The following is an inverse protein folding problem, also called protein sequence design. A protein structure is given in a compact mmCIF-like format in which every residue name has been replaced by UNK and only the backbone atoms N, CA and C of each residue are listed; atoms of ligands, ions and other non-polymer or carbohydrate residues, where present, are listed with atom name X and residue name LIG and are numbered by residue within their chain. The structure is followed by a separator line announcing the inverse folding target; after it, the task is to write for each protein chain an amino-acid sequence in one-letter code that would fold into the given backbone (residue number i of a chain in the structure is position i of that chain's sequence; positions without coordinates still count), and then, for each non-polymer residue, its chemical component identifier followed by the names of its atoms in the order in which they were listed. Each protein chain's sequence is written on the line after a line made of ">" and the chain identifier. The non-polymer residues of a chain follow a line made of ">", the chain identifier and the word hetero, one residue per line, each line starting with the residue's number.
data_IF_966469803814
#
_entry.id   IF_966469803814
#
_cell.length_a   1.000
_cell.length_b   1.000
_cell.length_c   1.000
_cell.angle_alpha   90.00
_cell.angle_beta   90.00
_cell.angle_gamma   90.00
#
_symmetry.space_group_name_H-M   'P 1'
#
loop_
_entity.id
_entity.type
_entity.pdbx_description
1 polymer ?
#
# COMPACT_ATOMS: atom_id res chain seq x y z
N UNK A 1 76.69 -57.42 8.06
CA UNK A 1 75.67 -57.17 8.62
C UNK A 1 74.30 -56.70 7.27
N UNK A 2 74.15 -57.89 6.92
CA UNK A 2 73.22 -57.60 5.53
C UNK A 2 71.78 -57.33 6.47
N UNK A 3 71.78 -55.86 6.40
CA UNK A 3 70.52 -55.29 7.08
C UNK A 3 69.16 -55.42 5.82
N UNK A 4 68.24 -56.51 6.45
CA UNK A 4 66.70 -56.10 6.14
C UNK A 4 66.11 -55.01 5.22
N UNK A 5 66.62 -54.31 3.87
CA UNK A 5 66.45 -53.61 3.67
C UNK A 5 65.22 -54.26 2.09
N UNK A 6 64.95 -55.18 1.83
CA UNK A 6 64.20 -56.10 0.69
C UNK A 6 62.92 -55.44 1.97
N UNK A 7 63.20 -56.38 2.84
CA UNK A 7 62.06 -56.84 3.78
C UNK A 7 61.66 -55.37 4.57
N UNK A 8 62.08 -54.30 4.97
CA UNK A 8 61.76 -52.98 5.28
C UNK A 8 61.29 -52.09 3.80
N UNK A 9 61.81 -52.40 3.08
CA UNK A 9 60.94 -51.76 1.98
C UNK A 9 59.61 -52.35 1.52
N UNK A 10 59.32 -53.83 1.76
CA UNK A 10 58.28 -54.38 1.70
C UNK A 10 57.18 -54.11 2.96
N UNK A 11 57.67 -53.72 3.95
CA UNK A 11 56.89 -53.23 4.85
C UNK A 11 56.53 -52.02 4.99
N UNK A 12 57.29 -50.87 3.99
CA UNK A 12 57.21 -49.69 3.90
C UNK A 12 56.25 -49.63 2.49
N UNK A 13 56.30 -50.42 1.62
CA UNK A 13 55.08 -50.90 0.93
C UNK A 13 53.31 -50.97 1.35
N UNK A 14 53.85 -52.03 2.18
CA UNK A 14 52.39 -52.72 2.86
C UNK A 14 51.66 -51.54 3.71
N UNK A 15 52.45 -50.61 4.57
CA UNK A 15 52.19 -49.43 5.14
C UNK A 15 51.18 -48.22 4.29
N UNK A 16 52.00 -48.12 2.86
CA UNK A 16 51.80 -47.28 1.92
C UNK A 16 50.02 -47.69 1.73
N UNK A 17 50.26 -49.24 1.03
CA UNK A 17 49.00 -49.69 0.65
C UNK A 17 47.96 -49.54 1.21
N UNK A 18 48.04 -50.31 2.97
CA UNK A 18 46.88 -49.89 3.95
C UNK A 18 46.67 -48.62 4.32
N UNK A 19 47.48 -47.40 4.49
CA UNK A 19 46.93 -45.94 4.44
C UNK A 19 45.77 -45.70 3.30
N UNK A 20 46.34 -46.32 1.53
CA UNK A 20 45.71 -45.96 0.28
C UNK A 20 44.20 -46.34 0.34
N UNK A 21 44.02 -47.72 0.89
CA UNK A 21 42.94 -48.88 1.26
C UNK A 21 41.80 -47.44 2.10
N UNK A 22 42.44 -47.63 3.51
CA UNK A 22 42.00 -46.75 4.46
C UNK A 22 41.47 -45.46 4.26
N UNK A 23 42.08 -44.84 3.08
CA UNK A 23 41.63 -43.47 2.12
C UNK A 23 40.12 -43.98 1.20
N UNK A 24 40.34 -45.29 0.78
CA UNK A 24 39.21 -45.99 -0.63
C UNK A 24 38.05 -45.90 0.09
N UNK A 25 37.99 -46.54 1.31
CA UNK A 25 37.09 -46.89 2.21
C UNK A 25 36.29 -45.81 3.00
N UNK A 26 37.31 -44.39 3.35
CA UNK A 26 36.65 -43.74 4.09
C UNK A 26 35.57 -43.12 2.69
N UNK A 27 36.31 -42.60 1.51
CA UNK A 27 35.46 -41.73 0.24
C UNK A 27 34.55 -43.11 -0.01
N UNK A 28 34.14 -44.34 -0.02
CA UNK A 28 33.22 -45.05 -0.24
C UNK A 28 32.07 -44.91 0.97
N UNK A 29 32.55 -44.88 1.54
CA UNK A 29 32.00 -44.83 3.23
C UNK A 29 31.11 -43.41 3.18
N UNK A 30 32.24 -42.40 2.76
CA UNK A 30 31.85 -40.71 3.20
C UNK A 30 30.85 -39.93 1.70
N UNK A 31 31.13 -40.74 0.46
CA UNK A 31 31.41 -40.30 -0.63
C UNK A 31 31.97 -39.36 -1.03
N UNK A 32 32.51 -38.94 -0.02
CA UNK A 32 33.39 -37.76 -0.64
C UNK A 32 34.78 -37.86 -0.52
N UNK A 33 35.27 -36.92 -1.88
CA UNK A 33 36.78 -37.03 -2.34
C UNK A 33 37.49 -36.71 -1.40
N UNK A 34 37.20 -35.46 -0.53
CA UNK A 34 38.49 -34.68 0.27
C UNK A 34 37.46 -34.90 1.96
N UNK A 35 37.96 -35.76 3.01
CA UNK A 35 37.03 -35.91 4.01
C UNK A 35 37.63 -34.99 5.09
N UNK A 36 39.15 -34.80 5.35
CA UNK A 36 39.54 -34.18 6.07
C UNK A 36 40.77 -32.84 5.66
N UNK A 37 40.79 -31.87 6.34
CA UNK A 37 41.86 -31.21 6.82
C UNK A 37 43.26 -31.45 6.32
N UNK A 38 43.60 -32.01 6.51
CA UNK A 38 45.15 -32.97 6.48
C UNK A 38 44.98 -33.63 5.10
N UNK A 39 44.31 -33.57 4.08
CA UNK A 39 44.16 -34.69 2.48
C UNK A 39 43.93 -33.07 1.97
N UNK A 40 43.47 -32.15 2.20
CA UNK A 40 43.79 -30.85 1.55
C UNK A 40 42.93 -29.84 2.21
N UNK A 41 43.04 -29.04 2.56
CA UNK A 41 42.97 -27.48 3.66
C UNK A 41 41.83 -26.91 2.36
N UNK A 42 42.60 -26.32 1.51
CA UNK A 42 41.92 -25.57 0.55
C UNK A 42 40.66 -26.29 0.30
N UNK A 43 40.96 -27.14 -0.16
CA UNK A 43 39.63 -27.96 -1.18
C UNK A 43 38.72 -28.28 0.01
N UNK A 44 38.88 -28.75 1.53
CA UNK A 44 38.27 -28.78 2.69
C UNK A 44 37.44 -27.71 2.51
N UNK A 45 37.97 -26.59 3.24
CA UNK A 45 37.40 -25.34 3.49
C UNK A 45 36.30 -24.74 2.23
N UNK A 46 36.89 -25.29 0.73
CA UNK A 46 35.94 -25.18 0.09
C UNK A 46 34.41 -25.83 -0.38
N UNK A 47 34.44 -27.07 0.31
CA UNK A 47 33.98 -28.56 0.44
C UNK A 47 32.80 -28.47 1.22
N UNK A 48 33.23 -27.46 2.83
CA UNK A 48 32.80 -27.63 3.63
C UNK A 48 31.71 -26.32 3.49
N UNK A 49 32.24 -25.14 2.74
CA UNK A 49 31.15 -23.61 2.27
C UNK A 49 30.11 -24.22 1.33
N UNK A 50 30.51 -25.51 0.63
CA UNK A 50 29.19 -25.75 -0.19
C UNK A 50 28.42 -26.52 0.40
N UNK A 51 28.87 -27.44 1.35
CA UNK A 51 28.20 -28.22 1.76
C UNK A 51 26.84 -27.51 2.96
N UNK A 52 27.52 -26.59 3.76
CA UNK A 52 26.75 -25.52 4.19
C UNK A 52 25.85 -24.62 3.37
N UNK A 53 26.27 -24.29 2.10
CA UNK A 53 24.83 -23.60 1.43
C UNK A 53 24.27 -24.97 0.81
N UNK A 54 24.47 -25.94 0.66
CA UNK A 54 23.36 -27.06 -0.06
C UNK A 54 22.46 -27.26 0.83
N UNK A 55 22.66 -27.05 2.65
CA UNK A 55 21.82 -27.07 3.71
C UNK A 55 21.18 -25.97 3.65
N UNK A 56 21.64 -25.16 3.54
CA UNK A 56 20.80 -23.51 3.47
C UNK A 56 19.62 -23.68 2.71
N UNK A 57 20.02 -24.18 1.41
CA UNK A 57 19.32 -23.86 0.14
C UNK A 57 17.82 -25.03 0.46
N UNK A 58 18.18 -26.59 1.20
CA UNK A 58 16.92 -27.04 1.39
C UNK A 58 15.77 -26.25 2.87
N UNK A 59 16.53 -25.53 3.42
CA UNK A 59 15.42 -24.68 4.41
C UNK A 59 14.99 -23.43 3.66
N UNK A 60 15.55 -22.83 2.54
CA UNK A 60 15.07 -22.06 1.41
C UNK A 60 13.98 -22.77 1.27
N UNK A 61 13.96 -24.09 0.53
CA UNK A 61 13.27 -24.56 -0.65
C UNK A 61 11.66 -24.96 0.55
N UNK A 62 11.84 -25.25 1.67
CA UNK A 62 11.36 -25.37 2.83
C UNK A 62 10.45 -23.77 2.73
N UNK A 63 11.29 -22.89 3.36
CA UNK A 63 10.59 -21.90 3.11
C UNK A 63 9.54 -21.55 1.81
N UNK A 64 10.13 -21.30 0.66
CA UNK A 64 8.98 -21.01 -0.67
C UNK A 64 8.31 -22.05 -1.00
N UNK A 65 8.21 -23.41 -0.24
CA UNK A 65 7.25 -24.29 -0.67
C UNK A 65 5.85 -24.10 0.79
N UNK A 66 6.19 -23.74 1.46
CA UNK A 66 5.29 -22.98 2.72
C UNK A 66 4.69 -21.56 1.81
N UNK A 67 5.42 -20.75 1.21
CA UNK A 67 4.61 -19.66 0.59
C UNK A 67 3.88 -19.83 0.16
N UNK A 68 4.17 -20.99 -0.96
CA UNK A 68 3.40 -21.33 -2.17
C UNK A 68 1.89 -21.91 -1.60
N UNK A 69 1.91 -22.66 -0.70
CA UNK A 69 0.72 -23.38 0.01
C UNK A 69 -0.24 -22.20 0.50
N UNK A 70 0.33 -21.08 1.38
CA UNK A 70 0.00 -19.98 1.23
C UNK A 70 -1.01 -19.23 0.83
N UNK A 71 -0.24 -19.00 -0.36
CA UNK A 71 -0.50 -18.50 -1.88
C UNK A 71 -1.91 -18.63 -2.26
N UNK A 72 -1.49 -20.27 -2.90
CA UNK A 72 -2.93 -20.73 -2.81
C UNK A 72 -4.21 -20.98 -2.07
N UNK A 73 -3.91 -21.00 -0.84
CA UNK A 73 -5.03 -20.64 -0.07
C UNK A 73 -5.87 -19.44 -0.04
N UNK A 74 -4.79 -18.88 -0.10
CA UNK A 74 -5.35 -16.99 -0.19
C UNK A 74 -6.00 -16.57 -1.38
N UNK A 75 -5.35 -16.91 -2.34
CA UNK A 75 -5.96 -16.90 -3.92
C UNK A 75 -7.35 -17.62 -3.62
N UNK A 76 -7.42 -18.69 -3.44
CA UNK A 76 -8.95 -19.66 -3.25
C UNK A 76 -9.89 -18.47 -3.03
N UNK A 77 -9.55 -18.02 -1.07
CA UNK A 77 -10.49 -17.41 -0.46
C UNK A 77 -10.87 -16.13 -1.01
N UNK A 78 -9.44 -15.16 -1.79
CA UNK A 78 -9.99 -14.26 -2.24
C UNK A 78 -10.97 -14.15 -4.02
N UNK A 79 -11.00 -15.73 -4.65
CA UNK A 79 -12.11 -15.70 -5.20
C UNK A 79 -13.70 -15.75 -5.13
N UNK A 80 -13.25 -17.15 -3.35
CA UNK A 80 -14.33 -16.95 -2.97
C UNK A 80 -15.32 -15.94 -2.30
N UNK A 81 -14.59 -15.02 -1.77
CA UNK A 81 -14.91 -13.29 -1.47
C UNK A 81 -15.54 -12.79 -2.62
N UNK A 82 -15.15 -12.68 -3.71
CA UNK A 82 -15.08 -12.07 -4.95
C UNK A 82 -16.76 -12.56 -6.01
N UNK A 83 -16.83 -13.52 -5.75
CA UNK A 83 -17.96 -14.74 -5.49
C UNK A 83 -19.42 -14.07 -4.59
N UNK A 84 -19.13 -13.75 -3.41
CA UNK A 84 -20.21 -13.34 -2.35
C UNK A 84 -20.42 -11.74 -2.81
N UNK A 85 -19.60 -11.28 -3.27
CA UNK A 85 -19.42 -9.58 -3.38
C UNK A 85 -20.36 -9.65 -4.38
N UNK A 86 -20.26 -10.60 -5.73
CA UNK A 86 -21.19 -10.74 -6.80
C UNK A 86 -23.01 -11.00 -6.33
N UNK A 87 -22.97 -11.95 -5.53
CA UNK A 87 -23.84 -12.00 -4.78
C UNK A 87 -24.69 -10.39 -4.08
N UNK A 88 -23.96 -9.81 -2.87
CA UNK A 88 -23.83 -9.11 -2.24
C UNK A 88 -24.66 -7.98 -3.39
N UNK A 89 -23.64 -7.72 -4.77
CA UNK A 89 -24.40 -6.66 -5.81
C UNK A 89 -26.03 -6.87 -5.88
N UNK A 90 -26.12 -8.17 -6.04
CA UNK A 90 -27.47 -8.56 -6.88
C UNK A 90 -28.42 -8.24 -5.75
N UNK A 91 -28.35 -8.35 -4.17
CA UNK A 91 -29.40 -8.57 -3.25
C UNK A 91 -29.37 -7.09 -3.22
N UNK A 92 -28.71 -6.32 -2.95
CA UNK A 92 -28.28 -4.34 -2.52
C UNK A 92 -28.77 -4.02 -4.44
N UNK A 93 -29.28 -4.71 -5.52
CA UNK A 93 -29.82 -3.87 -6.72
C UNK A 93 -31.06 -4.35 -6.48
N UNK A 94 -31.59 -5.62 -6.07
CA UNK A 94 -32.88 -6.10 -5.90
C UNK A 94 -33.86 -5.03 -4.82
N UNK A 95 -32.95 -4.70 -3.81
CA UNK A 95 -33.62 -3.78 -2.27
C UNK A 95 -33.74 -2.62 -2.79
N UNK A 96 -33.20 -1.48 -3.93
CA UNK A 96 -33.83 -0.87 -5.03
C UNK A 96 -34.99 -0.57 -5.28
N UNK A 97 -35.94 -1.66 -5.67
CA UNK A 97 -37.24 -1.71 -6.03
C UNK A 97 -37.95 -0.66 -5.18
N UNK A 98 -38.67 -0.55 -6.23
CA UNK A 98 -39.90 1.10 -5.74
C UNK A 98 -41.29 0.25 -5.20
N UNK A 99 -41.33 -1.28 -5.54
CA UNK A 99 -42.46 -1.73 -5.14
C UNK A 99 -42.30 -2.63 -3.98
N UNK A 100 -41.27 -2.72 -3.27
CA UNK A 100 -40.98 -3.69 -2.27
C UNK A 100 -41.59 -2.94 -0.61
N UNK A 101 -42.08 -4.19 -0.03
CA UNK A 101 -42.86 -3.88 1.42
C UNK A 101 -42.20 -3.45 2.28
N UNK A 102 -42.10 -3.52 3.42
CA UNK A 102 -41.54 -2.99 4.69
C UNK A 102 -40.41 -4.80 4.92
N UNK A 103 -41.67 -5.89 5.05
CA UNK A 103 -40.89 -6.62 5.77
C UNK A 103 -40.21 -7.36 4.11
N UNK A 104 -40.10 -7.49 2.95
CA UNK A 104 -39.42 -7.86 1.64
C UNK A 104 -38.16 -7.17 1.97
N UNK A 105 -37.87 -5.32 1.96
CA UNK A 105 -36.94 -4.66 2.63
C UNK A 105 -36.21 -5.40 3.85
N UNK A 106 -36.76 -5.67 5.20
CA UNK A 106 -35.98 -6.57 6.08
C UNK A 106 -35.21 -7.59 5.67
N UNK A 107 -36.50 -8.70 4.98
CA UNK A 107 -35.67 -10.34 4.28
C UNK A 107 -34.44 -9.88 3.30
N UNK A 108 -33.94 -8.67 2.39
CA UNK A 108 -32.97 -8.67 1.77
C UNK A 108 -31.96 -7.81 2.55
N UNK A 109 -32.10 -7.01 3.88
CA UNK A 109 -31.53 -6.51 4.53
C UNK A 109 -30.43 -7.70 5.47
N UNK A 110 -31.42 -8.65 5.63
CA UNK A 110 -30.61 -9.80 6.37
C UNK A 110 -30.08 -10.74 5.51
N UNK A 111 -30.66 -10.80 4.60
CA UNK A 111 -29.69 -11.79 3.28
C UNK A 111 -28.27 -11.02 2.94
N UNK A 112 -28.36 -9.67 2.81
CA UNK A 112 -27.23 -8.99 2.43
C UNK A 112 -26.11 -8.69 3.79
N UNK A 113 -26.75 -8.94 5.46
CA UNK A 113 -26.14 -9.42 6.57
C UNK A 113 -25.48 -10.76 6.66
N UNK A 114 -26.14 -11.50 6.02
CA UNK A 114 -25.56 -13.02 6.00
C UNK A 114 -24.51 -12.92 4.89
N UNK A 115 -24.88 -12.52 4.09
CA UNK A 115 -23.64 -12.60 3.15
C UNK A 115 -22.01 -11.79 3.43
N UNK A 116 -22.59 -10.77 4.36
CA UNK A 116 -21.07 -10.34 4.84
C UNK A 116 -20.82 -11.02 5.86
N UNK A 117 -21.41 -11.14 6.54
CA UNK A 117 -21.14 -12.72 7.63
C UNK A 117 -20.14 -13.73 6.95
N UNK A 118 -20.77 -14.23 5.83
CA UNK A 118 -19.98 -15.37 5.28
C UNK A 118 -18.31 -14.65 4.50
N UNK A 119 -18.46 -13.70 4.40
CA UNK A 119 -16.92 -12.78 4.42
C UNK A 119 -16.30 -13.28 4.87
N UNK A 120 -16.58 -12.30 6.25
CA UNK A 120 -15.66 -12.63 8.04
C UNK A 120 -15.14 -13.97 7.50
N UNK A 121 -16.48 -14.76 7.83
CA UNK A 121 -15.80 -16.04 7.85
C UNK A 121 -14.41 -16.80 7.38
N UNK A 122 -14.92 -16.71 5.89
CA UNK A 122 -14.05 -16.82 4.61
C UNK A 122 -12.59 -16.23 5.05
N UNK A 123 -12.47 -15.03 5.01
CA UNK A 123 -11.51 -14.23 5.50
C UNK A 123 -11.09 -14.97 7.14
N UNK A 124 -11.58 -14.79 7.71
CA UNK A 124 -11.05 -15.45 8.86
C UNK A 124 -10.27 -17.34 9.15
N UNK A 125 -10.79 -17.94 7.90
CA UNK A 125 -10.72 -19.64 7.87
C UNK A 125 -9.22 -19.43 7.04
N UNK A 126 -8.82 -18.15 6.14
CA UNK A 126 -7.80 -18.00 5.58
C UNK A 126 -6.61 -18.57 6.09
N UNK A 127 -6.38 -19.58 6.65
CA UNK A 127 -4.91 -19.55 7.71
C UNK A 127 -4.08 -20.44 7.09
N UNK A 128 -2.81 -20.27 7.19
CA UNK A 128 -1.99 -21.32 6.81
C UNK A 128 -0.87 -21.94 8.27
N UNK A 129 -0.96 -23.26 8.99
CA UNK A 129 -0.72 -22.71 9.77
C UNK A 129 -0.45 -22.05 11.19
N UNK A 130 -2.38 -21.34 11.08
CA UNK A 130 -2.30 -20.43 12.69
C UNK A 130 -1.84 -19.32 12.28
N UNK A 131 -1.17 -19.16 11.44
CA UNK A 131 -0.78 -17.46 10.55
C UNK A 131 -2.17 -17.10 9.12
N UNK A 132 -2.77 -16.40 9.86
CA UNK A 132 -3.79 -15.69 9.23
C UNK A 132 -3.39 -14.46 8.40
N UNK A 133 -3.85 -14.36 7.21
CA UNK A 133 -3.34 -13.17 6.80
C UNK A 133 -4.11 -12.13 6.27
N UNK A 134 -5.51 -12.66 6.82
CA UNK A 134 -6.57 -11.76 6.37
C UNK A 134 -7.46 -10.85 8.14
N UNK A 135 -7.07 -11.82 8.86
CA UNK A 135 -7.51 -11.56 10.58
C UNK A 135 -6.55 -10.74 10.70
N UNK A 136 -7.17 -9.17 11.57
CA UNK A 136 -7.36 -8.00 12.24
C UNK A 136 -5.72 -8.36 12.83
N UNK A 137 -4.69 -8.38 12.28
CA UNK A 137 -3.26 -8.27 13.53
C UNK A 137 -2.56 -9.08 12.82
N UNK A 138 -2.67 -9.21 11.63
CA UNK A 138 -1.75 -9.97 10.78
C UNK A 138 -0.45 -10.37 11.25
N UNK A 139 0.00 -11.61 11.39
CA UNK A 139 1.57 -11.69 11.39
C UNK A 139 2.18 -12.00 10.63
N UNK A 140 3.33 -11.25 10.90
CA UNK A 140 3.92 -10.85 9.68
C UNK A 140 4.56 -12.75 8.56
N UNK A 141 4.83 -12.58 7.33
CA UNK A 141 5.02 -14.12 6.89
C UNK A 141 6.78 -13.83 6.92
N UNK A 142 7.38 -13.81 7.64
CA UNK A 142 9.10 -13.85 7.70
C UNK A 142 9.79 -15.45 6.99
N UNK A 143 9.30 -15.15 5.69
CA UNK A 143 9.53 -16.34 4.35
C UNK A 143 11.63 -15.74 4.75
N UNK A 144 12.56 -16.65 5.05
CA UNK A 144 13.81 -16.45 5.02
C UNK A 144 14.21 -17.30 3.52
N UNK A 145 14.33 -15.89 2.87
CA UNK A 145 15.49 -16.42 1.06
C UNK A 145 16.32 -15.97 1.37
N UNK A 146 17.34 -15.78 2.47
CA UNK A 146 18.78 -15.72 1.96
C UNK A 146 19.69 -16.16 2.84
N UNK A 147 20.84 -16.18 2.36
CA UNK A 147 22.08 -17.11 3.26
C UNK A 147 22.80 -16.32 4.04
N UNK A 148 22.36 -14.76 3.48
CA UNK A 148 23.13 -13.43 4.57
C UNK A 148 21.88 -13.12 5.50
N UNK A 149 22.71 -12.90 6.39
CA UNK A 149 22.24 -12.17 7.90
C UNK A 149 21.22 -10.83 7.44
N UNK A 150 21.00 -10.57 6.44
CA UNK A 150 19.97 -9.66 6.22
C UNK A 150 18.72 -10.68 5.45
N UNK A 151 17.33 -10.58 6.30
CA UNK A 151 16.25 -10.95 6.38
C UNK A 151 15.83 -9.69 5.07
N UNK A 152 15.30 -10.22 4.07
CA UNK A 152 14.59 -9.34 2.74
C UNK A 152 13.35 -9.35 3.70
N UNK A 153 13.44 -7.89 4.35
CA UNK A 153 12.12 -7.56 5.04
C UNK A 153 11.23 -7.01 3.65
N UNK A 154 10.25 -8.26 3.09
CA UNK A 154 9.54 -8.11 2.64
C UNK A 154 8.39 -6.95 2.93
N UNK A 155 8.87 -5.68 2.04
CA UNK A 155 8.14 -4.40 3.03
C UNK A 155 6.46 -4.69 2.45
N UNK A 156 5.65 -5.23 3.75
CA UNK A 156 4.30 -5.49 3.77
C UNK A 156 3.52 -5.54 2.32
N UNK A 157 3.00 -6.82 2.29
CA UNK A 157 1.91 -6.91 1.97
C UNK A 157 1.05 -6.64 2.85
N UNK A 158 0.92 -5.10 2.91
CA UNK A 158 -0.63 -4.59 4.09
C UNK A 158 -2.12 -5.73 3.72
N UNK A 159 -2.19 -6.74 4.10
CA UNK A 159 -3.58 -6.28 4.60
C UNK A 159 -4.31 -5.60 4.57
N UNK A 160 -5.34 -4.92 3.45
CA UNK A 160 -6.43 -4.04 3.49
C UNK A 160 -7.19 -4.20 4.86
N UNK A 161 -6.67 -3.35 6.29
CA UNK A 161 -7.41 -3.41 7.20
C UNK A 161 -8.96 -3.30 7.13
N UNK A 162 -9.80 -3.86 7.07
CA UNK A 162 -11.09 -3.34 6.49
C UNK A 162 -11.39 -2.17 7.94
N UNK A 163 -10.72 -1.28 7.51
CA UNK A 163 -11.63 0.01 7.28
C UNK A 163 -13.26 -0.83 7.18
N UNK A 164 -13.97 -0.42 8.14
CA UNK A 164 -15.40 -0.39 8.02
C UNK A 164 -15.84 0.76 6.71
N UNK A 165 -16.61 0.30 5.59
CA UNK A 165 -16.82 1.38 4.52
C UNK A 165 -17.94 2.32 5.18
N UNK A 166 -18.31 2.07 6.63
CA UNK A 166 -18.44 3.35 7.15
C UNK A 166 -18.27 3.38 8.50
N UNK A 167 -16.87 3.47 8.98
CA UNK A 167 -16.95 4.29 10.51
C UNK A 167 -17.82 5.73 10.74
N UNK A 168 -18.16 5.41 12.22
CA UNK A 168 -18.96 6.70 12.21
C UNK A 168 -18.55 8.10 11.74
N UNK A 169 -19.47 8.80 11.51
CA UNK A 169 -18.99 10.06 10.29
C UNK A 169 -18.18 10.97 10.91
N UNK A 170 -17.08 10.74 9.78
CA UNK A 170 -15.77 11.46 10.41
C UNK A 170 -16.21 13.32 10.44
N UNK A 171 -15.38 14.36 11.00
CA UNK A 171 -15.72 15.34 10.43
C UNK A 171 -14.26 15.60 9.89
N UNK A 172 -14.56 16.06 8.63
CA UNK A 172 -13.85 16.58 7.75
C UNK A 172 -13.14 18.33 7.87
N UNK A 173 -14.03 18.93 8.34
CA UNK A 173 -14.09 20.73 8.47
C UNK A 173 -13.17 20.67 9.92
N UNK A 174 -11.70 20.24 9.74
CA UNK A 174 -11.26 20.52 11.08
C UNK A 174 -9.82 21.03 10.36
N UNK A 175 -9.58 21.55 11.04
CA UNK A 175 -7.74 22.12 11.02
C UNK A 175 -6.75 20.60 10.64
N UNK A 176 -5.33 20.77 10.54
CA UNK A 176 -4.45 19.85 10.82
C UNK A 176 -4.01 18.73 11.78
N UNK A 177 -3.91 19.50 13.19
CA UNK A 177 -4.55 19.31 14.66
C UNK A 177 -5.84 18.44 14.98
N UNK A 178 -6.98 18.29 14.04
CA UNK A 178 -8.47 17.95 14.37
C UNK A 178 -9.01 18.31 14.98
N UNK A 179 -9.04 20.07 15.33
CA UNK A 179 -9.75 20.86 15.91
C UNK A 179 -11.24 21.02 14.89
N UNK A 180 -12.22 21.54 15.16
CA UNK A 180 -13.25 21.58 14.36
C UNK A 180 -12.73 23.32 13.92
N UNK A 181 -13.80 23.46 12.68
CA UNK A 181 -13.76 25.17 11.96
C UNK A 181 -14.67 25.76 13.42
N UNK A 182 -14.13 27.26 13.32
CA UNK A 182 -14.72 28.12 13.82
C UNK A 182 -14.93 29.33 13.21
N UNK A 183 -16.12 29.73 13.60
CA UNK A 183 -16.32 31.57 13.29
C UNK A 183 -17.20 31.33 11.95
N UNK A 184 -17.40 30.06 11.22
CA UNK A 184 -18.00 29.94 10.01
C UNK A 184 -18.74 28.85 9.60
N UNK A 185 -19.29 28.56 8.09
CA UNK A 185 -19.92 27.38 7.79
C UNK A 185 -19.07 27.01 6.76
N UNK A 186 -19.04 25.32 6.75
CA UNK A 186 -18.27 24.49 5.65
C UNK A 186 -19.56 24.31 5.40
N UNK A 187 -19.52 23.82 3.26
CA UNK A 187 -20.42 23.19 2.58
C UNK A 187 -19.88 22.75 1.84
N UNK A 188 -20.55 22.02 0.57
CA UNK A 188 -20.12 21.88 -1.01
C UNK A 188 -18.68 20.93 -0.97
N UNK A 189 -18.34 19.75 -0.04
CA UNK A 189 -17.61 19.02 -0.31
C UNK A 189 -17.45 18.38 -1.63
N UNK A 190 -16.00 18.42 -2.11
CA UNK A 190 -15.78 17.37 -3.34
C UNK A 190 -14.67 16.34 -3.04
N UNK A 191 -14.45 15.23 -3.29
CA UNK A 191 -13.58 14.13 -2.80
C UNK A 191 -12.71 13.77 -4.56
N UNK A 192 -11.48 13.48 -4.39
CA UNK A 192 -10.49 12.86 -5.23
C UNK A 192 -11.29 11.48 -5.87
N UNK A 193 -11.09 10.60 -6.23
CA UNK A 193 -11.53 9.43 -7.11
C UNK A 193 -10.95 8.22 -6.26
N UNK A 194 -10.08 8.09 -5.40
CA UNK A 194 -9.15 7.31 -4.23
C UNK A 194 -9.45 7.86 -3.18
N UNK A 195 -10.40 8.98 -2.74
CA UNK A 195 -10.91 9.25 -1.70
C UNK A 195 -9.97 9.68 -0.35
N UNK A 196 -8.50 10.23 -1.18
CA UNK A 196 -7.65 10.71 -0.12
C UNK A 196 -7.86 11.78 0.27
N UNK A 197 -8.16 12.52 -0.70
CA UNK A 197 -8.18 14.71 -0.91
C UNK A 197 -9.62 14.97 -0.50
N UNK A 198 -10.01 15.79 0.59
CA UNK A 198 -11.61 16.09 0.27
C UNK A 198 -11.57 17.77 0.88
N UNK A 199 -11.67 18.41 -0.55
CA UNK A 199 -12.02 19.67 -0.61
C UNK A 199 -13.56 20.01 -0.10
N UNK A 200 -13.24 21.51 0.31
CA UNK A 200 -14.40 22.12 0.78
C UNK A 200 -14.37 23.41 1.09
N UNK A 201 -15.36 24.17 0.62
CA UNK A 201 -15.55 25.87 0.73
C UNK A 201 -15.61 25.83 2.77
N UNK A 202 -15.35 26.49 2.72
CA UNK A 202 -15.26 27.08 4.60
C UNK A 202 -14.99 28.99 5.13
N UNK A 203 -15.71 29.43 5.51
CA UNK A 203 -15.97 30.93 5.94
C UNK A 203 -14.95 30.44 7.48
N UNK A 204 -14.52 29.23 8.13
CA UNK A 204 -13.80 29.67 9.19
C UNK A 204 -12.62 30.22 8.92
N UNK A 205 -11.91 30.61 10.20
CA UNK A 205 -10.52 31.52 10.41
C UNK A 205 -9.45 30.22 10.95
N UNK A 206 -9.84 29.45 10.94
CA UNK A 206 -8.88 28.45 12.26
C UNK A 206 -8.44 27.26 11.17
N UNK A 207 -8.95 27.17 9.91
CA UNK A 207 -8.50 26.22 9.38
C UNK A 207 -6.88 25.68 9.10
N UNK A 208 -6.85 26.75 8.68
CA UNK A 208 -4.76 27.21 8.39
C UNK A 208 -4.64 27.91 9.12
N UNK A 209 -3.16 28.20 9.24
CA UNK A 209 -2.89 29.32 10.06
C UNK A 209 -2.67 30.90 8.99
N UNK A 210 -2.86 31.99 9.51
CA UNK A 210 -2.45 33.09 8.48
C UNK A 210 -4.14 33.28 8.30
N UNK A 211 -5.20 32.67 7.98
CA UNK A 211 -6.82 33.21 7.76
C UNK A 211 -7.09 34.38 8.10
N UNK A 212 -7.41 35.16 7.13
CA UNK A 212 -7.39 37.19 8.01
C UNK A 212 -8.26 37.75 7.21
N UNK A 213 -8.65 37.04 5.75
CA UNK A 213 -9.39 37.77 4.91
C UNK A 213 -11.03 38.04 5.17
N UNK A 214 -11.64 36.88 5.72
CA UNK A 214 -12.67 37.31 5.72
C UNK A 214 -13.79 36.86 4.72
N UNK A 215 -13.37 35.94 3.84
CA UNK A 215 -13.93 35.78 2.87
C UNK A 215 -14.14 34.16 2.98
N UNK A 216 -15.06 33.36 1.76
CA UNK A 216 -15.18 32.11 1.93
C UNK A 216 -13.58 31.45 1.09
N UNK A 217 -12.81 30.46 1.70
CA UNK A 217 -11.54 29.79 0.70
C UNK A 217 -11.74 28.46 0.71
N UNK A 218 -11.57 27.85 -0.32
CA UNK A 218 -11.76 26.49 -0.87
C UNK A 218 -10.43 25.82 0.24
N UNK A 219 -10.71 24.60 1.01
CA UNK A 219 -9.87 24.30 1.72
C UNK A 219 -9.95 22.33 0.89
N UNK A 220 -8.11 21.85 1.05
CA UNK A 220 -8.19 20.57 0.70
C UNK A 220 -7.48 19.86 2.04
N UNK A 221 -7.92 18.64 2.58
CA UNK A 221 -7.86 18.27 3.40
C UNK A 221 -7.15 16.64 2.71
N UNK A 222 -5.59 16.20 3.44
CA UNK A 222 -5.01 15.04 2.93
C UNK A 222 -5.85 14.05 3.81
N UNK A 223 -6.95 13.15 4.11
CA UNK A 223 -7.32 12.48 4.69
C UNK A 223 -5.86 11.21 4.91
N UNK A 224 -4.76 11.10 4.25
CA UNK A 224 -4.37 10.08 4.55
C UNK A 224 -3.01 10.79 5.61
N UNK A 225 -2.47 11.77 5.77
CA UNK A 225 -1.61 12.51 6.73
C UNK A 225 -2.14 13.76 7.93
N UNK A 226 -3.55 14.07 7.52
CA UNK A 226 -4.33 15.41 8.27
C UNK A 226 -4.42 16.63 7.84
N UNK A 227 -3.72 16.79 7.14
CA UNK A 227 -3.02 18.08 6.64
C UNK A 227 -3.95 19.10 5.83
N UNK A 228 -3.87 20.11 5.97
CA UNK A 228 -5.34 21.33 5.48
C UNK A 228 -4.39 22.13 4.82
N UNK A 229 -4.79 22.51 3.40
CA UNK A 229 -3.97 23.41 2.67
C UNK A 229 -5.52 24.09 2.04
N UNK A 230 -5.19 25.34 2.14
CA UNK A 230 -6.07 26.27 1.11
C UNK A 230 -5.69 26.09 -0.34
N UNK A 231 -6.42 25.72 -0.74
CA UNK A 231 -6.55 25.92 -2.63
C UNK A 231 -6.87 26.98 -3.20
N UNK A 232 -7.38 28.11 -2.88
CA UNK A 232 -7.94 29.26 -3.17
C UNK A 232 -6.91 30.76 -3.28
N UNK A 233 -5.79 29.72 -3.10
CA UNK A 233 -4.45 30.96 -3.35
C UNK A 233 -4.06 31.28 -5.39
N UNK A 234 -3.24 31.91 -5.09
CA UNK A 234 -2.38 32.62 -6.36
C UNK A 234 -1.15 31.47 -6.38
N UNK A 235 -0.46 31.02 -7.40
CA UNK A 235 0.48 30.63 -7.73
C UNK A 235 1.59 30.51 -6.76
N UNK A 236 1.57 31.80 -5.82
CA UNK A 236 2.64 31.98 -4.60
C UNK A 236 2.06 31.68 -3.43
N UNK A 237 0.60 31.22 -2.60
CA UNK A 237 0.37 30.72 -1.88
C UNK A 237 -0.58 32.37 -1.50
N UNK A 238 -0.88 33.32 -1.89
CA UNK A 238 -1.52 34.42 -1.41
C UNK A 238 -2.92 34.19 -1.57
N UNK A 239 -3.32 34.47 -0.41
CA UNK A 239 -4.72 34.45 -0.16
C UNK A 239 -5.59 35.36 -1.67
N UNK A 240 -6.97 35.19 -1.56
CA UNK A 240 -8.18 35.83 -2.42
C UNK A 240 -8.11 37.25 -1.95
N UNK A 241 -7.99 38.41 -2.48
CA UNK A 241 -8.79 39.42 -2.16
C UNK A 241 -10.02 39.81 -2.74
N UNK A 242 -11.11 39.79 -2.38
CA UNK A 242 -12.48 40.88 -2.48
C UNK A 242 -13.03 39.60 -3.38
N UNK A 243 -12.99 38.08 -3.09
CA UNK A 243 -13.67 36.91 -3.96
C UNK A 243 -13.92 35.81 -2.77
N UNK A 244 -14.96 35.10 -3.21
CA UNK A 244 -14.99 33.85 -2.07
C UNK A 244 -15.04 32.79 -3.54
N UNK A 245 -14.23 31.45 -3.03
CA UNK A 245 -14.03 30.68 -3.97
C UNK A 245 -15.61 29.09 -3.44
N UNK A 246 -15.81 28.73 -4.08
CA UNK A 246 -17.63 28.18 -3.84
C UNK A 246 -17.44 26.64 -4.14
N UNK A 247 -16.26 26.20 -5.55
CA UNK A 247 -16.93 24.53 -5.88
C UNK A 247 -15.26 24.53 -6.63
N UNK A 248 -15.25 23.09 -6.37
CA UNK A 248 -14.23 22.57 -7.00
C UNK A 248 -14.54 20.85 -7.59
N UNK A 249 -13.57 20.32 -8.76
CA UNK A 249 -13.32 19.14 -9.30
C UNK A 249 -12.13 18.75 -9.61
N UNK A 250 -11.54 17.09 -8.82
CA UNK A 250 -10.78 16.96 -9.26
C UNK A 250 -10.78 16.20 -10.71
N UNK A 251 -8.78 16.24 -11.85
CA UNK A 251 -9.03 15.74 -12.82
C UNK A 251 -9.30 13.94 -11.88
N UNK A 252 -9.15 13.09 -13.12
CA UNK A 252 -9.38 11.31 -12.62
C UNK A 252 -8.24 11.05 -11.94
N UNK A 253 -7.09 11.73 -11.95
CA UNK A 253 -5.58 11.17 -11.50
C UNK A 253 -5.04 11.88 -10.42
N UNK A 254 -5.75 12.88 -9.85
CA UNK A 254 -5.65 13.83 -8.56
C UNK A 254 -4.53 14.76 -8.99
N UNK A 255 -4.03 15.11 -9.93
CA UNK A 255 -2.94 15.88 -9.90
C UNK A 255 -3.71 17.61 -10.16
N UNK A 256 -5.09 17.30 -10.92
CA UNK A 256 -4.78 18.93 -11.04
C UNK A 256 -6.74 19.14 -9.96
N UNK A 257 -6.96 20.12 -9.97
CA UNK A 257 -8.06 20.52 -9.03
C UNK A 257 -8.88 22.32 -10.21
N UNK A 258 -9.73 21.81 -10.65
CA UNK A 258 -10.99 22.71 -11.21
C UNK A 258 -11.56 23.58 -10.27
N UNK A 259 -11.33 25.09 -10.13
CA UNK A 259 -12.21 25.71 -8.97
C UNK A 259 -12.85 27.08 -9.38
N UNK A 260 -14.09 27.61 -8.85
CA UNK A 260 -14.70 28.61 -9.32
C UNK A 260 -14.51 29.61 -7.72
N UNK A 261 -14.03 30.92 -8.82
CA UNK A 261 -13.70 32.01 -7.84
C UNK A 261 -14.04 33.26 -8.68
N UNK A 262 -14.60 34.47 -7.85
CA UNK A 262 -14.39 35.98 -7.96
C UNK A 262 -13.44 36.59 -7.60
N UNK A 263 -12.54 36.38 -6.93
CA UNK A 263 -11.43 36.86 -6.06
C UNK A 263 -10.56 37.52 -7.43
N UNK A 264 -9.85 39.04 -7.46
CA UNK A 264 -9.21 39.19 -8.50
C UNK A 264 -7.51 39.48 -8.51
N UNK A 265 -7.79 38.05 -7.92
CA UNK A 265 -6.10 38.06 -7.68
C UNK A 265 -5.00 36.53 -7.57
N UNK A 266 -5.93 35.63 -8.14
CA UNK A 266 -5.29 34.32 -8.21
C UNK A 266 -4.87 33.73 -9.47
N UNK A 267 -5.00 34.54 -10.59
CA UNK A 267 -3.80 35.03 -11.53
C UNK A 267 -3.84 36.43 -12.17
N UNK A 268 -2.73 36.84 -12.62
CA UNK A 268 -2.67 38.25 -13.26
C UNK A 268 -3.28 38.49 -14.29
N UNK A 269 -4.19 39.21 -14.26
CA UNK A 269 -4.70 40.63 -15.69
C UNK A 269 -6.15 39.36 -14.91
N UNK A 270 -6.46 39.00 -13.99
CA UNK A 270 -7.86 38.69 -13.23
C UNK A 270 -8.36 40.50 -12.63
N UNK A 271 -9.74 41.22 -12.89
CA UNK A 271 -9.36 42.43 -12.50
C UNK A 271 -11.15 42.42 -12.29
N UNK A 272 -12.60 41.56 -12.75
CA UNK A 272 -13.30 41.94 -13.12
C UNK A 272 -14.45 41.77 -12.02
N UNK A 273 -14.08 41.11 -10.73
CA UNK A 273 -14.68 40.82 -9.36
C UNK A 273 -15.73 39.22 -9.99
N UNK A 274 -15.84 38.92 -11.20
CA UNK A 274 -16.53 37.83 -11.85
C UNK A 274 -16.26 36.62 -11.65
N UNK A 275 -17.39 35.54 -11.82
CA UNK A 275 -16.65 33.99 -11.20
C UNK A 275 -16.37 33.28 -12.38
N UNK A 276 -14.73 33.09 -12.41
CA UNK A 276 -13.74 32.58 -13.27
C UNK A 276 -13.63 31.30 -13.08
N UNK A 277 -13.09 30.54 -13.59
CA UNK A 277 -12.92 29.26 -13.94
C UNK A 277 -11.40 28.90 -13.71
N UNK A 278 -10.58 28.34 -12.74
CA UNK A 278 -9.03 28.24 -12.28
C UNK A 278 -8.93 26.75 -12.58
N UNK A 279 -8.11 26.14 -13.08
CA UNK A 279 -7.29 24.72 -12.65
C UNK A 279 -6.00 25.45 -12.15
N UNK A 280 -5.88 24.43 -10.87
CA UNK A 280 -4.67 24.32 -9.51
C UNK A 280 -3.91 23.19 -10.36
N UNK A 281 -2.84 23.10 -10.33
CA UNK A 281 -1.76 22.04 -10.44
C UNK A 281 -1.12 21.97 -8.87
N UNK A 282 -1.64 20.50 -8.56
CA UNK A 282 -1.88 19.81 -6.71
C UNK A 282 -0.16 19.80 -6.65
N UNK A 283 0.59 19.44 -7.62
CA UNK A 283 1.92 19.27 -7.04
C UNK A 283 2.77 20.66 -7.50
N UNK A 284 2.86 21.57 -8.02
CA UNK A 284 3.49 22.58 -8.42
C UNK A 284 3.02 23.70 -7.46
N UNK A 285 1.70 23.84 -7.04
CA UNK A 285 0.53 25.30 -6.48
C UNK A 285 0.57 26.18 -7.63
N UNK A 286 1.08 25.81 -9.37
CA UNK A 286 0.64 26.57 -10.20
C UNK A 286 -0.75 27.35 -10.78
N UNK A 287 -1.46 28.07 -10.35
CA UNK A 287 -2.95 28.72 -11.07
C UNK A 287 -3.03 29.02 -12.07
N UNK A 288 -4.24 28.65 -13.35
CA UNK A 288 -3.99 29.51 -14.21
C UNK A 288 -5.64 29.33 -14.72
N UNK A 289 -6.03 30.32 -14.78
CA UNK A 289 -7.71 30.96 -15.38
C UNK A 289 -7.74 30.17 -16.68
N UNK A 290 -8.65 29.67 -16.88
CA UNK A 290 -9.71 28.92 -17.84
C UNK A 290 -10.79 28.94 -18.61
N UNK A 291 -11.19 30.35 -17.87
CA UNK A 291 -12.32 31.07 -18.36
C UNK A 291 -11.85 32.37 -19.14
N UNK A 292 -11.21 31.56 -20.23
CA UNK A 292 -10.70 32.91 -21.39
C UNK A 292 -10.94 32.59 -22.83
N UNK A 293 -11.21 33.79 -23.15
CA UNK A 293 -11.42 33.38 -25.12
C UNK A 293 -9.95 33.38 -25.43
N UNK A 294 -10.35 32.91 -26.81
CA UNK A 294 -9.30 32.09 -27.65
C UNK A 294 -8.16 32.96 -28.28
N UNK A 295 -8.05 34.43 -27.22
CA UNK A 295 -6.73 35.05 -27.05
C UNK A 295 -6.23 35.23 -25.93
N UNK A 296 -6.99 34.37 -25.15
CA UNK A 296 -6.33 34.59 -23.64
C UNK A 296 -6.70 35.40 -23.03
N UNK A 297 -7.79 36.25 -23.43
CA UNK A 297 -8.42 37.34 -22.54
C UNK A 297 -9.69 36.93 -21.85
N UNK A 298 -9.83 37.39 -20.34
CA UNK A 298 -10.93 37.25 -19.69
C UNK A 298 -12.50 38.03 -20.16
N UNK A 299 -13.06 36.23 -19.90
CA UNK A 299 -14.66 36.56 -20.30
C UNK A 299 -15.23 37.89 -19.69
N UNK A 300 -16.33 38.27 -19.83
CA UNK A 300 -16.99 39.36 -19.29
C UNK A 300 -18.33 38.86 -18.35
N UNK A 301 -18.57 37.89 -18.18
CA UNK A 301 -19.58 37.78 -17.86
C UNK A 301 -19.38 36.40 -16.40
N UNK A 302 -19.98 35.89 -15.68
CA UNK A 302 -19.57 34.75 -14.93
C UNK A 302 -19.37 33.56 -15.36
N UNK A 303 -18.53 32.45 -15.15
CA UNK A 303 -18.71 31.10 -15.31
C UNK A 303 -19.43 30.29 -14.69
N UNK A 304 -19.67 28.95 -14.89
CA UNK A 304 -20.41 28.25 -13.99
C UNK A 304 -19.86 26.82 -14.35
#
# INVERSE_FOLDING_TARGET
>A
MNWNRASAAAVQALHVLTREARQVETRVSTGLKVADPRDNGAVYAIAMGQRSRIASYASIADGISRARGLIDVTFASGSAIADILKQMKVVAGAARSDDLTADQRLALQSDYDALRSQIDRIASSAQFNGASLAAAGGRDLNVNISDSMSSLLVQQIRTANSTPLVGPPQRVSTNSAGDQAVGGDSGNPFVSRDGRFVGFPSWATNLVAGDTNGYQDTFLKDLQTGVVTRISTDSFGQQPIGGSSNSGRFSPDGSFLILTSNATNLVPGDTNGETDLFLKNLQTGEMTRISTDATGQQAVGGST
#
